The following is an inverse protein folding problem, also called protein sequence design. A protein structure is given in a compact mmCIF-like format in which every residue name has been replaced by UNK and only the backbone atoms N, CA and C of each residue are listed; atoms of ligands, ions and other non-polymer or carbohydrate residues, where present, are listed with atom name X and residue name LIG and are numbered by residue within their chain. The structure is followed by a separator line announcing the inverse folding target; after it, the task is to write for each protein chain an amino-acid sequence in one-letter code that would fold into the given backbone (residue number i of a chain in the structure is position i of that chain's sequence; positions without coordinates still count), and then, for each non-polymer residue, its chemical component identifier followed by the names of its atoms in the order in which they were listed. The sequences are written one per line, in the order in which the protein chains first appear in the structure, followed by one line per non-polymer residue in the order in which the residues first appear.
data_IF_625010079539
#
_entry.id   IF_625010079539
#
_cell.length_a   1.000
_cell.length_b   1.000
_cell.length_c   1.000
_cell.angle_alpha   90.00
_cell.angle_beta   90.00
_cell.angle_gamma   90.00
#
_symmetry.space_group_name_H-M   'P 1'
#
loop_
_entity.id
_entity.type
_entity.pdbx_description
1 polymer ?
#
# COMPACT_ATOMS: atom_id res chain seq x y z
N UNK A 1 1.86 -1.62 -20.64
CA UNK A 1 2.00 -1.98 -19.59
C UNK A 1 0.63 -2.84 -18.97
N UNK A 2 0.92 -3.89 -18.31
CA UNK A 2 -0.22 -4.75 -17.55
C UNK A 2 -1.35 -4.01 -16.83
N UNK A 3 -2.48 -4.15 -16.69
CA UNK A 3 -3.49 -3.41 -15.83
C UNK A 3 -4.24 -4.16 -14.88
N UNK A 4 -4.33 -4.17 -13.57
CA UNK A 4 -4.65 -5.11 -12.44
C UNK A 4 -5.89 -4.28 -11.59
N UNK A 5 -6.64 -5.54 -11.00
CA UNK A 5 -7.85 -4.93 -10.50
C UNK A 5 -7.50 -5.25 -9.11
N UNK A 6 -7.27 -4.08 -8.08
CA UNK A 6 -7.25 -5.05 -6.48
C UNK A 6 -8.77 -4.87 -5.99
N UNK A 7 -9.03 -5.89 -5.67
CA UNK A 7 -10.28 -5.96 -4.54
C UNK A 7 -9.83 -6.71 -3.61
N UNK A 8 -10.66 -5.90 -2.34
CA UNK A 8 -10.91 -6.54 -0.85
C UNK A 8 -11.66 -7.31 -0.26
N UNK A 9 -12.40 -7.23 -1.09
CA UNK A 9 -14.15 -8.38 -1.06
C UNK A 9 -14.50 -8.43 -2.31
N UNK A 10 -15.38 -10.16 -2.34
CA UNK A 10 -16.14 -10.74 -3.11
C UNK A 10 -17.17 -10.01 -3.72
N UNK A 11 -18.20 -9.29 -3.08
CA UNK A 11 -18.88 -8.14 -3.42
C UNK A 11 -18.48 -7.44 -4.53
N UNK A 12 -17.17 -7.28 -4.52
CA UNK A 12 -16.64 -5.84 -5.20
C UNK A 12 -16.55 -6.43 -6.82
N UNK A 13 -16.14 -7.44 -7.04
CA UNK A 13 -16.41 -8.19 -8.31
C UNK A 13 -17.15 -6.90 -9.29
N UNK A 14 -18.30 -7.13 -9.04
CA UNK A 14 -19.07 -6.73 -10.01
C UNK A 14 -18.54 -5.02 -10.75
N UNK A 15 -17.28 -4.75 -10.04
CA UNK A 15 -16.36 -3.35 -10.58
C UNK A 15 -15.29 -3.57 -11.72
N UNK A 16 -15.19 -5.46 -11.63
CA UNK A 16 -14.57 -5.76 -13.35
C UNK A 16 -15.35 -5.71 -14.84
N UNK A 17 -14.50 -4.77 -15.92
CA UNK A 17 -15.16 -4.37 -16.52
C UNK A 17 -14.52 -4.50 -17.83
N UNK A 18 -13.73 -6.32 -18.06
CA UNK A 18 -12.83 -6.83 -19.04
C UNK A 18 -11.47 -6.05 -19.48
N UNK A 19 -11.32 -5.19 -18.78
CA UNK A 19 -9.61 -4.68 -19.15
C UNK A 19 -8.73 -4.69 -18.41
N UNK A 20 -8.83 -5.84 -17.26
CA UNK A 20 -7.93 -5.76 -16.56
C UNK A 20 -7.52 -7.45 -16.93
N UNK A 21 -6.37 -7.85 -16.91
CA UNK A 21 -5.50 -9.27 -17.35
C UNK A 21 -4.78 -9.68 -15.61
N UNK A 22 -5.31 -8.94 -14.32
CA UNK A 22 -4.79 -9.82 -12.83
C UNK A 22 -5.73 -9.22 -12.33
N UNK A 23 -6.13 -10.14 -11.05
CA UNK A 23 -6.84 -10.04 -9.84
C UNK A 23 -6.00 -10.20 -9.15
N UNK A 24 -5.51 -8.66 -8.25
CA UNK A 24 -5.28 -8.84 -6.77
C UNK A 24 -6.33 -9.04 -5.65
N UNK A 25 -6.57 -10.18 -4.68
CA UNK A 25 -7.11 -10.54 -3.90
C UNK A 25 -6.37 -10.31 -2.88
N UNK A 26 -7.80 -9.75 -1.38
CA UNK A 26 -6.84 -9.84 -0.09
C UNK A 26 -6.17 -8.55 0.73
N UNK A 27 -5.95 -8.79 1.51
CA UNK A 27 -6.28 -6.89 2.45
C UNK A 27 -4.48 -6.98 2.37
N UNK A 28 -3.86 -5.42 2.63
CA UNK A 28 -2.75 -5.14 2.24
C UNK A 28 -2.77 -4.71 4.08
N UNK A 29 -3.35 -3.90 4.96
CA UNK A 29 -3.47 -2.89 5.52
C UNK A 29 -3.56 -3.40 7.15
N UNK A 30 -4.50 -4.67 7.18
CA UNK A 30 -5.30 -5.07 8.88
C UNK A 30 -5.52 -6.50 8.62
N UNK A 31 -4.36 -7.25 10.01
CA UNK A 31 -4.31 -8.79 9.77
C UNK A 31 -6.06 -9.11 9.99
N UNK A 32 -7.11 -8.40 10.74
CA UNK A 32 -8.29 -8.64 11.53
C UNK A 32 -9.30 -8.75 9.77
N UNK A 33 -8.57 -8.54 8.68
CA UNK A 33 -9.79 -8.52 7.51
C UNK A 33 -9.18 -9.36 6.67
N UNK A 34 -8.19 -10.06 6.86
CA UNK A 34 -7.19 -11.31 5.91
C UNK A 34 -8.58 -12.27 5.44
N UNK A 35 -8.94 -12.81 4.45
CA UNK A 35 -10.40 -12.91 3.60
C UNK A 35 -10.19 -14.12 4.47
N UNK A 36 -11.37 -14.66 4.45
CA UNK A 36 -11.97 -16.47 5.01
C UNK A 36 -11.35 -17.34 3.48
N UNK A 37 -11.10 -18.20 4.22
CA UNK A 37 -11.02 -19.79 2.94
C UNK A 37 -11.83 -19.93 1.46
N UNK A 38 -13.53 -19.31 1.86
CA UNK A 38 -14.21 -19.42 0.91
C UNK A 38 -14.41 -17.98 0.34
N UNK A 39 -14.11 -17.18 0.53
CA UNK A 39 -13.98 -15.58 -0.07
C UNK A 39 -12.77 -16.12 -0.82
N UNK A 40 -11.60 -16.90 -0.64
CA UNK A 40 -10.25 -17.08 -1.61
C UNK A 40 -10.73 -17.90 -2.63
N UNK A 41 -11.80 -19.07 -2.20
CA UNK A 41 -12.21 -19.95 -3.52
C UNK A 41 -12.85 -19.15 -4.31
N UNK A 42 -13.97 -18.24 -4.06
CA UNK A 42 -14.75 -17.50 -4.81
C UNK A 42 -13.84 -16.59 -5.65
N UNK A 43 -12.61 -15.69 -5.40
CA UNK A 43 -12.10 -15.27 -5.72
C UNK A 43 -10.99 -15.90 -7.22
N UNK A 44 -10.62 -17.43 -6.25
CA UNK A 44 -9.71 -17.70 -7.75
C UNK A 44 -10.80 -18.43 -8.86
N UNK A 45 -11.98 -18.64 -8.41
CA UNK A 45 -13.24 -19.33 -9.33
C UNK A 45 -13.33 -18.04 -10.12
N UNK A 46 -13.31 -16.86 -9.86
CA UNK A 46 -13.63 -15.23 -10.88
C UNK A 46 -12.48 -15.46 -11.39
N UNK A 47 -11.21 -15.51 -11.02
CA UNK A 47 -10.18 -15.13 -11.46
C UNK A 47 -10.15 -15.87 -13.21
N UNK A 48 -10.49 -17.47 -12.64
CA UNK A 48 -10.48 -18.89 -13.71
C UNK A 48 -11.67 -18.42 -15.07
N UNK A 49 -12.88 -17.97 -14.61
CA UNK A 49 -13.87 -17.60 -15.33
C UNK A 49 -13.45 -17.04 -15.81
N UNK A 50 -12.48 -15.66 -15.71
CA UNK A 50 -11.92 -14.50 -16.45
C UNK A 50 -10.94 -14.47 -17.00
N UNK A 51 -10.24 -15.56 -17.15
CA UNK A 51 -8.39 -15.77 -17.33
C UNK A 51 -7.93 -14.87 -16.53
N UNK A 52 -7.80 -14.37 -15.71
CA UNK A 52 -7.26 -13.58 -14.89
C UNK A 52 -5.86 -14.00 -14.39
N UNK A 53 -4.50 -13.78 -14.38
CA UNK A 53 -3.65 -13.72 -13.39
C UNK A 53 -4.16 -13.45 -12.35
N UNK A 54 -3.47 -14.24 -10.87
CA UNK A 54 -3.82 -13.88 -9.55
C UNK A 54 -2.68 -13.55 -8.55
N UNK A 55 -3.05 -12.71 -7.99
CA UNK A 55 -2.46 -12.07 -6.44
C UNK A 55 -2.84 -12.07 -5.45
N UNK A 56 -2.34 -12.69 -4.47
CA UNK A 56 -2.72 -12.69 -2.91
C UNK A 56 -1.90 -11.96 -2.40
N UNK A 57 -2.89 -10.61 -1.63
CA UNK A 57 -2.63 -9.64 -0.94
C UNK A 57 -2.32 -9.86 0.20
N UNK A 58 -1.08 -9.98 1.39
CA UNK A 58 -1.02 -10.13 2.32
C UNK A 58 -0.66 -9.06 3.45
N UNK A 59 -1.08 -8.82 4.54
CA UNK A 59 -0.71 -7.97 5.62
C UNK A 59 0.10 -7.07 6.09
N UNK A 60 0.87 -6.66 7.16
CA UNK A 60 1.79 -6.59 8.29
C UNK A 60 0.83 -8.01 9.17
N UNK A 61 1.35 -8.82 10.29
CA UNK A 61 0.69 -9.68 10.62
C UNK A 61 1.01 -9.96 12.16
N UNK A 62 0.45 -10.89 13.12
CA UNK A 62 1.20 -11.87 14.29
C UNK A 62 1.48 -13.05 14.14
N UNK A 63 1.42 -13.59 14.85
CA UNK A 63 1.16 -14.87 14.99
C UNK A 63 0.06 -15.84 14.30
N UNK A 64 -0.50 -14.82 15.10
CA UNK A 64 -2.22 -15.32 14.63
C UNK A 64 -2.75 -15.09 13.60
N UNK A 65 -2.56 -13.59 12.74
CA UNK A 65 -2.54 -13.55 11.39
C UNK A 65 -1.78 -14.43 10.32
N UNK A 66 -0.25 -14.66 10.67
CA UNK A 66 0.11 -15.66 10.05
C UNK A 66 0.02 -16.72 9.91
N UNK A 67 -0.94 -17.31 11.19
CA UNK A 67 -1.58 -19.22 10.96
C UNK A 67 -2.72 -18.88 10.03
N UNK A 68 -3.17 -17.61 9.54
CA UNK A 68 -4.46 -17.56 8.63
C UNK A 68 -3.82 -17.65 7.22
N UNK A 69 -2.97 -17.09 7.00
CA UNK A 69 -2.22 -16.55 5.83
C UNK A 69 -2.06 -17.63 5.49
N UNK A 70 -1.14 -18.75 6.13
CA UNK A 70 -0.83 -20.35 5.66
C UNK A 70 -2.10 -20.79 5.66
N UNK A 71 -2.89 -20.90 6.20
CA UNK A 71 -4.14 -21.53 6.06
C UNK A 71 -5.09 -21.20 4.25
N UNK A 72 -4.69 -19.78 4.25
CA UNK A 72 -5.16 -19.36 2.49
C UNK A 72 -4.08 -20.15 1.45
N UNK A 73 -2.39 -20.29 1.75
CA UNK A 73 -1.72 -20.47 1.12
C UNK A 73 -1.58 -22.17 0.83
N UNK A 74 -2.37 -22.91 1.69
CA UNK A 74 -2.60 -24.49 1.47
C UNK A 74 -3.70 -24.83 0.48
N UNK A 75 -4.48 -23.51 0.12
CA UNK A 75 -5.81 -23.43 -0.97
C UNK A 75 -4.72 -23.48 -2.20
N UNK A 76 -4.25 -21.94 -2.22
CA UNK A 76 -4.04 -21.70 -3.22
C UNK A 76 -2.27 -22.84 -3.48
N UNK A 77 -2.12 -23.46 -2.92
CA UNK A 77 -0.86 -24.50 -3.64
C UNK A 77 -1.72 -25.45 -4.56
N UNK A 78 -3.18 -25.86 -3.87
CA UNK A 78 -3.58 -26.92 -4.77
C UNK A 78 -4.58 -26.24 -5.75
N UNK A 79 -4.37 -24.75 -6.10
CA UNK A 79 -5.54 -24.30 -7.26
C UNK A 79 -4.58 -23.75 -8.36
N UNK A 80 -3.49 -22.67 -7.33
CA UNK A 80 -2.85 -21.76 -8.23
C UNK A 80 -1.64 -21.86 -8.37
N UNK A 81 -0.90 -23.18 -8.22
CA UNK A 81 0.60 -22.80 -7.88
C UNK A 81 1.31 -22.19 -8.81
N UNK A 82 2.21 -21.97 -8.24
CA UNK A 82 2.94 -20.53 -9.18
C UNK A 82 2.28 -19.01 -9.37
N UNK A 83 1.58 -18.43 -8.01
CA UNK A 83 0.49 -17.09 -8.26
C UNK A 83 1.79 -16.34 -7.46
N UNK A 84 1.63 -15.35 -7.66
CA UNK A 84 2.27 -14.19 -6.90
C UNK A 84 1.42 -14.10 -5.58
N UNK A 85 2.34 -13.70 -4.41
CA UNK A 85 1.92 -13.45 -3.52
C UNK A 85 2.82 -12.01 -2.75
N UNK A 86 1.39 -11.47 -2.50
CA UNK A 86 2.50 -9.45 -1.90
C UNK A 86 2.58 -9.69 -0.82
N UNK A 87 3.38 -9.90 0.33
CA UNK A 87 3.58 -9.56 1.27
C UNK A 87 4.54 -8.52 1.77
N UNK A 88 3.80 -8.15 2.76
CA UNK A 88 3.97 -6.78 3.48
C UNK A 88 4.72 -7.05 5.24
N UNK A 89 4.58 -8.60 4.88
CA UNK A 89 5.31 -8.81 6.37
C UNK A 89 6.96 -10.07 5.98
N UNK A 90 7.85 -9.43 7.11
CA UNK A 90 8.69 -10.51 6.64
C UNK A 90 8.77 -11.84 7.60
N UNK A 91 8.03 -12.23 7.95
CA UNK A 91 7.49 -14.06 9.00
C UNK A 91 6.83 -14.37 7.42
N UNK A 92 6.06 -13.38 6.46
CA UNK A 92 5.21 -14.17 5.09
C UNK A 92 6.33 -14.52 4.68
N UNK A 93 7.43 -13.47 4.36
CA UNK A 93 8.67 -14.05 2.97
C UNK A 93 9.13 -15.37 3.69
N UNK A 94 9.33 -15.54 5.03
CA UNK A 94 10.41 -16.74 5.45
C UNK A 94 9.18 -17.52 5.53
N UNK A 95 8.43 -17.90 5.73
CA UNK A 95 6.76 -19.00 5.21
C UNK A 95 6.63 -19.40 3.93
N UNK A 96 6.97 -18.17 3.22
CA UNK A 96 7.04 -18.78 1.54
C UNK A 96 8.40 -18.96 0.90
N UNK A 97 9.44 -18.71 1.20
CA UNK A 97 10.78 -19.40 1.41
C UNK A 97 10.91 -20.95 1.31
N UNK A 98 10.10 -21.09 3.19
CA UNK A 98 10.52 -22.35 3.84
C UNK A 98 9.32 -23.29 3.61
N UNK A 99 8.22 -22.92 3.14
CA UNK A 99 7.64 -23.96 3.33
C UNK A 99 6.50 -23.89 1.50
N UNK A 100 6.88 -22.63 1.10
CA UNK A 100 5.45 -22.66 0.44
C UNK A 100 6.35 -22.36 -1.22
N UNK A 101 7.30 -22.57 -1.32
CA UNK A 101 8.71 -22.21 -2.50
C UNK A 101 7.76 -21.87 -4.33
N UNK A 102 6.62 -23.29 -4.29
CA UNK A 102 5.66 -22.61 -5.57
C UNK A 102 5.60 -21.09 -5.92
N UNK A 103 4.92 -20.20 -4.93
CA UNK A 103 4.79 -19.39 -4.55
C UNK A 103 6.02 -18.06 -5.68
N UNK A 104 5.52 -16.95 -5.96
CA UNK A 104 6.36 -15.65 -6.50
C UNK A 104 5.91 -14.63 -5.39
N UNK A 105 7.16 -14.32 -4.36
CA UNK A 105 6.98 -13.04 -3.82
C UNK A 105 7.31 -12.19 -4.08
N UNK A 106 5.91 -11.29 -3.68
CA UNK A 106 6.06 -9.65 -4.17
C UNK A 106 6.13 -9.08 -3.29
N UNK A 107 7.26 -7.89 -3.01
CA UNK A 107 7.53 -7.20 -1.95
C UNK A 107 6.65 -5.84 -2.10
N UNK A 108 5.15 -6.41 -0.92
CA UNK A 108 4.51 -4.93 -1.10
C UNK A 108 4.74 -3.76 -0.58
N UNK A 109 3.85 -2.94 -0.61
CA UNK A 109 4.21 -1.14 -0.38
C UNK A 109 4.35 -1.16 1.05
N UNK A 110 4.36 -1.71 1.90
CA UNK A 110 4.37 -1.39 3.22
C UNK A 110 5.91 -1.75 3.55
N UNK A 111 6.85 -1.83 2.64
CA UNK A 111 8.19 -2.73 3.23
C UNK A 111 9.15 -1.95 2.07
N UNK A 112 8.29 -1.05 1.08
CA UNK A 112 9.32 -0.21 0.28
C UNK A 112 9.65 0.78 0.84
N UNK A 113 8.86 1.59 1.61
CA UNK A 113 9.71 2.99 2.50
C UNK A 113 9.62 3.89 1.81
N UNK A 114 8.56 4.16 0.58
CA UNK A 114 7.95 5.81 0.05
C UNK A 114 8.07 6.54 0.52
N UNK A 115 8.20 7.92 0.49
CA UNK A 115 7.71 9.23 1.81
C UNK A 115 6.14 9.55 1.12
N UNK A 116 5.32 9.23 1.68
CA UNK A 116 4.06 9.56 1.33
C UNK A 116 3.40 10.82 1.78
N UNK A 117 4.06 11.53 2.43
CA UNK A 117 3.27 12.36 2.88
C UNK A 117 3.04 13.46 2.01
N UNK A 118 1.67 13.54 2.33
CA UNK A 118 1.35 15.08 1.22
C UNK A 118 1.73 16.77 0.76
N UNK A 119 2.10 16.73 2.13
CA UNK A 119 2.85 18.05 2.35
C UNK A 119 4.64 17.87 1.36
N UNK A 120 4.88 16.96 1.25
CA UNK A 120 6.42 17.01 0.35
C UNK A 120 6.19 17.58 -1.24
N UNK A 121 4.68 17.92 -1.40
CA UNK A 121 4.40 18.58 -2.92
C UNK A 121 4.86 20.08 -2.76
N UNK A 122 4.67 20.42 -1.25
CA UNK A 122 5.15 22.06 -1.06
C UNK A 122 6.32 22.05 -1.12
N UNK A 123 7.33 21.03 0.30
CA UNK A 123 8.23 21.06 0.10
C UNK A 123 9.49 20.95 -1.07
N UNK A 124 9.17 19.80 -1.82
CA UNK A 124 9.63 20.10 -3.20
C UNK A 124 9.75 21.31 -4.20
N UNK A 125 8.92 22.15 -4.04
CA UNK A 125 8.76 23.39 -5.37
C UNK A 125 9.88 24.23 -4.59
N UNK A 126 10.85 23.99 -3.47
CA UNK A 126 12.12 24.48 -2.71
C UNK A 126 11.59 26.26 -2.75
N UNK A 127 10.54 26.79 -2.39
CA UNK A 127 10.26 28.27 -2.03
C UNK A 127 11.08 28.41 -0.15
N UNK A 128 11.42 29.64 -0.35
CA UNK A 128 11.90 30.19 0.85
C UNK A 128 10.74 30.51 1.51
N UNK A 129 9.95 29.54 2.52
CA UNK A 129 8.56 30.28 2.94
C UNK A 129 8.78 30.30 4.64
N UNK A 130 7.91 31.60 4.92
CA UNK A 130 8.22 31.99 6.27
C UNK A 130 6.48 31.65 6.97
N UNK A 131 6.41 30.86 7.88
CA UNK A 131 5.10 30.95 8.29
C UNK A 131 5.05 31.15 9.59
N UNK A 132 4.04 32.13 10.10
CA UNK A 132 3.57 32.45 11.28
C UNK A 132 2.54 32.48 12.34
N UNK A 133 2.57 31.39 12.95
CA UNK A 133 1.56 30.70 13.92
C UNK A 133 1.27 31.31 15.05
N UNK A 134 -0.03 31.34 15.65
CA UNK A 134 0.13 32.38 16.95
C UNK A 134 0.36 31.16 18.07
N UNK A 135 1.14 31.53 18.79
CA UNK A 135 1.91 30.62 19.97
C UNK A 135 0.73 30.52 20.81
N UNK A 136 0.66 28.78 21.64
CA UNK A 136 -0.32 28.54 22.25
C UNK A 136 -0.37 28.83 23.64
N UNK A 137 0.89 29.04 23.59
CA UNK A 137 1.13 29.93 25.55
C UNK A 137 2.00 30.85 25.68
N UNK A 138 1.81 31.65 24.63
CA UNK A 138 2.23 32.97 24.95
C UNK A 138 1.74 34.30 24.03
N UNK A 139 2.33 35.61 24.12
CA UNK A 139 1.78 36.33 23.64
C UNK A 139 2.78 37.01 21.85
N UNK A 140 4.00 36.08 22.23
CA UNK A 140 4.43 36.18 20.85
C UNK A 140 3.97 35.19 19.67
N UNK A 141 4.28 35.64 18.45
CA UNK A 141 4.16 34.26 17.25
C UNK A 141 5.41 33.25 17.26
N UNK A 142 5.12 32.18 16.97
CA UNK A 142 6.00 31.23 16.58
C UNK A 142 6.40 31.36 14.97
N UNK A 143 7.54 31.77 14.09
CA UNK A 143 7.63 31.97 13.20
C UNK A 143 8.32 30.51 12.87
N UNK A 144 8.28 29.54 11.80
CA UNK A 144 9.09 28.43 10.90
C UNK A 144 9.01 28.86 9.85
N UNK A 145 10.56 28.57 9.62
CA UNK A 145 11.46 29.14 8.45
C UNK A 145 11.67 27.94 7.73
N UNK A 146 10.82 27.90 6.31
CA UNK A 146 11.08 27.03 5.90
C UNK A 146 12.00 26.86 4.40
N UNK A 147 13.40 26.45 5.01
CA UNK A 147 15.01 26.88 3.86
C UNK A 147 14.76 25.95 3.00
N UNK A 148 15.22 26.54 1.50
CA UNK A 148 15.31 25.10 0.33
C UNK A 148 15.92 24.06 0.73
N UNK A 149 14.93 22.58 -0.12
CA UNK A 149 15.48 21.82 0.30
C UNK A 149 16.75 21.26 -1.20
N UNK A 150 18.03 20.57 -0.87
CA UNK A 150 18.89 20.57 -1.64
C UNK A 150 18.38 19.66 -2.71
N UNK A 151 19.16 19.75 -3.59
CA UNK A 151 18.23 19.07 -4.73
C UNK A 151 18.67 17.30 -5.31
N UNK A 152 19.60 16.85 -4.85
CA UNK A 152 20.45 15.51 -4.17
C UNK A 152 19.13 14.92 -3.43
N UNK A 153 18.74 15.80 -2.50
CA UNK A 153 17.66 15.02 -1.68
C UNK A 153 16.40 14.34 -2.81
N UNK A 154 16.48 14.71 -3.93
CA UNK A 154 15.10 14.62 -4.91
C UNK A 154 14.82 12.09 -4.44
N UNK A 155 16.02 11.91 -4.80
CA UNK A 155 16.18 10.00 -5.19
C UNK A 155 15.56 10.25 -3.14
N UNK A 156 15.90 10.71 -2.30
CA UNK A 156 15.54 10.44 -1.19
C UNK A 156 13.82 10.79 -1.20
N UNK A 157 12.99 11.61 -0.99
CA UNK A 157 11.84 11.93 -1.14
C UNK A 157 10.83 11.62 -2.50
N UNK A 158 11.28 11.00 -3.51
CA UNK A 158 10.44 10.37 -4.19
C UNK A 158 11.01 9.48 -4.69
N UNK A 159 11.84 8.42 -3.89
CA UNK A 159 12.48 7.26 -4.33
C UNK A 159 11.69 6.25 -3.00
N UNK A 160 12.20 5.16 -3.37
CA UNK A 160 11.95 4.05 -1.98
C UNK A 160 13.04 3.95 -1.85
N UNK A 161 13.52 3.14 -0.61
CA UNK A 161 14.87 2.60 -0.31
C UNK A 161 14.81 1.25 -1.03
N UNK A 162 14.23 0.94 -1.53
CA UNK A 162 14.18 -0.85 -1.88
C UNK A 162 14.95 -0.23 -3.37
N UNK A 163 14.27 1.01 -4.51
CA UNK A 163 14.66 1.30 -5.23
C UNK A 163 15.76 2.04 -5.76
N UNK A 164 16.23 2.59 -4.59
CA UNK A 164 17.75 3.60 -4.10
C UNK A 164 19.04 2.91 -4.14
N UNK A 165 18.76 2.11 -2.68
CA UNK A 165 19.62 1.14 -1.99
C UNK A 165 19.66 0.27 -3.04
N UNK A 166 20.90 -0.57 -3.66
CA UNK A 166 21.28 -1.41 -4.35
C UNK A 166 21.43 -2.84 -3.27
N UNK A 167 21.68 -2.23 -2.60
CA UNK A 167 22.04 -3.52 -0.99
C UNK A 167 20.72 -4.54 -0.79
N UNK A 168 19.31 -3.47 -0.90
CA UNK A 168 17.93 -4.11 -0.53
C UNK A 168 18.20 -5.12 -1.68
N UNK A 169 18.39 -4.41 -2.86
CA UNK A 169 17.91 -5.54 -4.09
C UNK A 169 18.65 -6.59 -3.97
N UNK A 170 19.86 -6.34 -4.12
CA UNK A 170 20.55 -7.43 -3.73
C UNK A 170 20.41 -8.24 -2.45
N UNK A 171 19.33 -8.22 -1.59
CA UNK A 171 19.14 -9.04 -0.51
C UNK A 171 18.11 -9.95 -0.74
N UNK A 172 16.77 -9.06 -1.60
CA UNK A 172 15.92 -9.26 -2.12
C UNK A 172 16.05 -10.83 -3.36
N UNK A 173 16.70 -10.57 -3.95
CA UNK A 173 16.67 -11.29 -5.79
C UNK A 173 17.01 -12.62 -4.94
N UNK A 174 18.03 -12.91 -4.19
CA UNK A 174 18.03 -14.69 -3.75
C UNK A 174 16.87 -15.72 -3.22
N UNK A 175 15.82 -14.59 -2.72
CA UNK A 175 14.75 -14.70 -1.97
C UNK A 175 13.56 -14.88 -3.24
N UNK A 176 14.12 -14.51 -4.55
CA UNK A 176 12.79 -15.12 -5.55
C UNK A 176 12.12 -13.64 -5.66
N UNK A 177 12.29 -12.74 -4.72
CA UNK A 177 11.76 -11.65 -5.09
C UNK A 177 12.20 -10.75 -6.89
N UNK A 178 11.37 -10.06 -7.42
CA UNK A 178 11.82 -9.62 -8.73
C UNK A 178 10.83 -8.69 -8.86
N UNK A 179 9.95 -8.22 -8.17
CA UNK A 179 8.78 -7.46 -8.23
C UNK A 179 8.49 -6.74 -7.10
N UNK A 180 8.54 -4.95 -6.99
CA UNK A 180 8.11 -4.55 -6.03
C UNK A 180 6.85 -3.44 -5.93
N UNK A 181 5.97 -3.16 -5.45
CA UNK A 181 4.44 -2.53 -5.13
C UNK A 181 5.26 -1.26 -4.77
N UNK A 182 4.77 -0.03 -5.46
CA UNK A 182 5.05 1.35 -5.67
C UNK A 182 3.78 2.09 -5.23
N UNK A 183 3.77 3.19 -4.47
CA UNK A 183 2.44 4.50 -4.85
C UNK A 183 2.62 5.46 -5.56
N UNK A 184 1.61 5.46 -6.84
CA UNK A 184 1.35 6.69 -7.25
C UNK A 184 1.58 8.24 -6.27
N UNK A 185 2.56 8.63 -5.40
CA UNK A 185 3.40 9.70 -4.98
C UNK A 185 2.89 10.63 -6.02
N UNK A 186 2.13 11.89 -5.11
CA UNK A 186 1.87 13.39 -5.12
C UNK A 186 2.91 14.13 -5.70
N UNK A 187 4.31 13.68 -5.16
CA UNK A 187 5.13 14.60 -5.46
C UNK A 187 6.23 14.22 -6.98
N UNK A 188 5.69 12.93 -7.23
CA UNK A 188 6.11 12.08 -8.27
C UNK A 188 7.30 11.08 -7.93
N UNK A 189 7.77 10.29 -8.74
CA UNK A 189 8.65 8.85 -8.55
C UNK A 189 10.58 9.40 -8.93
N UNK A 190 11.37 8.54 -8.36
CA UNK A 190 12.31 8.44 -8.95
C UNK A 190 12.44 6.82 -8.21
N UNK A 191 13.40 6.31 -9.03
CA UNK A 191 13.58 4.67 -8.88
C UNK A 191 14.70 4.31 -9.74
N UNK A 192 16.57 3.61 -9.30
CA UNK A 192 17.23 3.09 -9.87
C UNK A 192 16.94 1.39 -9.45
N UNK A 193 16.11 0.94 -10.36
CA UNK A 193 15.63 -0.64 -10.38
C UNK A 193 16.72 -1.57 -10.72
N UNK A 194 17.48 -2.50 -10.47
CA UNK A 194 18.32 -3.35 -11.10
C UNK A 194 18.02 -3.48 -12.55
N UNK A 195 17.94 -3.16 -13.56
CA UNK A 195 17.81 -3.47 -15.19
C UNK A 195 17.86 -4.53 -15.51
N UNK A 196 16.29 -5.18 -15.55
CA UNK A 196 16.19 -6.47 -15.99
C UNK A 196 15.99 -7.99 -14.97
N UNK A 197 16.61 -7.05 -14.07
CA UNK A 197 16.29 -8.26 -12.48
C UNK A 197 15.19 -7.60 -11.74
N UNK A 198 14.48 -6.56 -11.46
CA UNK A 198 13.58 -6.23 -10.79
C UNK A 198 12.60 -5.37 -11.64
N UNK A 199 11.30 -5.61 -11.37
CA UNK A 199 10.23 -4.49 -12.35
C UNK A 199 9.55 -4.14 -10.79
N UNK A 200 8.74 -3.23 -11.34
CA UNK A 200 7.31 -2.33 -10.39
C UNK A 200 6.37 -2.36 -10.86
N UNK A 201 5.61 -2.45 -10.08
CA UNK A 201 3.92 -2.17 -10.12
C UNK A 201 3.69 -0.65 -9.38
N UNK A 202 2.49 0.44 -9.86
CA UNK A 202 2.23 1.11 -9.21
C UNK A 202 1.02 1.48 -8.89
N UNK A 203 0.37 1.64 -7.10
CA UNK A 203 -0.83 1.49 -7.53
C UNK A 203 -1.69 2.83 -7.89
N UNK A 204 -2.47 2.78 -8.30
CA UNK A 204 -3.83 4.33 -8.10
C UNK A 204 -4.92 3.81 -7.70
N UNK A 205 -6.05 4.88 -7.47
CA UNK A 205 -5.58 5.87 -7.14
C UNK A 205 -5.24 6.54 -5.39
N UNK A 206 -5.15 5.26 -5.03
CA UNK A 206 -5.09 5.69 -3.53
C UNK A 206 -3.55 5.09 -3.04
N UNK A 207 -3.13 6.37 -2.56
CA UNK A 207 -1.96 5.97 -1.53
C UNK A 207 -1.83 6.49 -0.36
N UNK A 208 -1.44 4.95 0.32
CA UNK A 208 -1.06 5.28 2.00
C UNK A 208 -0.47 6.43 2.39
N UNK A 209 -0.83 7.25 3.31
CA UNK A 209 0.28 8.07 4.50
C UNK A 209 0.90 7.16 5.64
N UNK A 210 0.36 6.34 6.55
CA UNK A 210 0.85 5.58 7.68
C UNK A 210 -0.87 4.63 7.76
N UNK A 211 -0.04 3.59 8.55
CA UNK A 211 -0.71 2.26 9.10
C UNK A 211 -0.14 1.58 10.57
N UNK A 212 -1.18 1.89 11.06
CA UNK A 212 -1.01 1.17 12.88
C UNK A 212 -1.58 0.35 13.24
N UNK A 213 -0.86 -0.43 14.05
CA UNK A 213 -2.16 -1.70 14.72
C UNK A 213 -2.87 -0.92 15.77
N UNK A 214 -2.98 -0.22 15.97
CA UNK A 214 -4.34 0.92 16.54
C UNK A 214 -5.35 1.12 15.82
N UNK A 215 -6.58 1.15 15.57
CA UNK A 215 -7.28 1.34 14.83
C UNK A 215 -8.15 2.08 15.16
N UNK A 216 -7.97 3.40 14.56
CA UNK A 216 -8.57 5.00 14.57
C UNK A 216 -10.04 4.92 14.65
N UNK A 217 -10.23 3.63 13.83
CA UNK A 217 -12.07 3.73 12.94
C UNK A 217 -12.65 2.68 14.58
N UNK A 218 -11.81 1.77 14.87
CA UNK A 218 -12.68 1.08 16.00
C UNK A 218 -13.47 1.54 17.33
N UNK A 219 -14.50 1.14 17.48
CA UNK A 219 -15.57 1.36 18.42
C UNK A 219 -15.97 3.09 17.92
N UNK A 220 -15.70 3.22 16.86
CA UNK A 220 -16.57 4.93 16.11
C UNK A 220 -17.51 4.78 16.25
N UNK A 221 -18.44 4.09 16.51
CA UNK A 221 -20.28 3.43 15.92
C UNK A 221 -20.62 2.95 17.47
N UNK A 222 -19.74 3.63 18.64
CA UNK A 222 -20.00 3.54 20.12
C UNK A 222 -20.08 4.98 21.06
N UNK A 223 -20.64 5.44 21.38
CA UNK A 223 -21.04 6.78 22.21
C UNK A 223 -19.46 6.64 23.39
N UNK A 224 -18.41 6.44 22.96
CA UNK A 224 -17.41 6.02 23.83
C UNK A 224 -17.07 7.30 24.05
N UNK A 225 -16.42 7.81 25.47
CA UNK A 225 -15.52 9.02 25.04
C UNK A 225 -14.76 8.45 25.64
N UNK A 226 -13.54 8.09 25.25
CA UNK A 226 -12.10 7.57 25.90
C UNK A 226 -11.12 7.50 24.38
N UNK A 227 -9.99 8.10 24.75
CA UNK A 227 -8.46 8.04 24.74
C UNK A 227 -7.84 6.87 23.59
N UNK A 228 -6.73 6.63 22.95
CA UNK A 228 -6.47 5.94 22.25
C UNK A 228 -6.03 4.77 22.75
N UNK A 229 -6.85 4.21 22.87
CA UNK A 229 -6.69 2.36 23.18
C UNK A 229 -7.21 1.19 22.16
N UNK A 230 -6.02 0.31 22.28
CA UNK A 230 -6.59 -0.97 21.48
C UNK A 230 -7.99 -1.25 21.69
N UNK A 231 -8.88 -1.11 20.70
CA UNK A 231 -9.98 -1.89 21.02
C UNK A 231 -10.85 -2.95 20.61
N UNK A 232 -12.13 -3.51 20.54
CA UNK A 232 -12.12 -4.93 20.19
C UNK A 232 -12.37 -4.17 18.40
N UNK A 233 -11.87 -4.71 17.60
CA UNK A 233 -12.54 -4.73 16.29
C UNK A 233 -14.33 -5.28 16.00
N UNK A 234 -14.90 -4.59 15.81
CA UNK A 234 -15.88 -5.15 15.22
C UNK A 234 -16.00 -4.60 13.40
N UNK A 235 -15.03 -4.54 13.37
CA UNK A 235 -14.65 -4.06 11.68
C UNK A 235 -15.30 -3.30 10.96
N UNK A 236 -15.80 -1.44 11.76
CA UNK A 236 -16.39 -0.38 11.42
C UNK A 236 -15.70 0.00 10.20
N UNK A 237 -14.71 -0.15 9.82
CA UNK A 237 -13.83 0.30 8.63
C UNK A 237 -14.61 -0.16 7.39
N UNK A 238 -15.67 -1.24 7.22
CA UNK A 238 -16.22 -1.56 6.54
C UNK A 238 -17.74 -1.16 6.23
N UNK A 239 -17.91 -0.25 7.17
CA UNK A 239 -19.05 0.50 6.79
C UNK A 239 -18.77 2.51 6.94
N UNK A 240 -18.25 2.49 7.74
CA UNK A 240 -16.93 3.88 7.85
C UNK A 240 -15.85 4.00 7.20
N UNK A 241 -15.54 5.63 7.11
CA UNK A 241 -14.35 6.10 6.33
C UNK A 241 -14.23 7.59 7.04
N UNK A 242 -13.47 8.20 7.48
CA UNK A 242 -13.71 9.57 8.01
C UNK A 242 -12.75 10.15 6.88
N UNK A 243 -13.27 11.67 6.57
CA UNK A 243 -12.70 12.39 5.36
C UNK A 243 -12.05 13.85 6.61
N UNK A 244 -10.74 14.11 6.50
CA UNK A 244 -10.01 14.78 7.48
C UNK A 244 -9.72 15.57 6.59
N UNK A 245 -9.90 17.21 6.75
CA UNK A 245 -9.51 18.47 6.17
C UNK A 245 -8.74 18.81 6.90
N UNK A 246 -7.48 19.22 6.14
CA UNK A 246 -6.65 20.59 7.19
C UNK A 246 -5.81 21.65 6.59
N UNK A 247 -5.88 22.70 6.69
CA UNK A 247 -4.92 23.64 5.75
C UNK A 247 -3.87 23.25 5.50
N UNK A 248 -2.81 22.46 5.88
CA UNK A 248 -1.98 22.53 5.71
C UNK A 248 -1.37 21.36 4.48
N UNK A 249 -1.96 20.11 4.46
CA UNK A 249 -2.01 19.52 3.47
C UNK A 249 -3.38 19.93 2.20
N UNK A 250 -2.13 19.64 1.72
CA UNK A 250 -2.74 20.10 -0.11
C UNK A 250 -3.71 19.01 -1.00
N UNK A 251 -4.21 18.31 0.33
CA UNK A 251 -5.42 17.01 -0.51
C UNK A 251 -6.41 16.93 1.02
N UNK A 252 -7.44 16.51 0.52
CA UNK A 252 -8.18 15.37 1.68
C UNK A 252 -7.78 13.83 2.18
N UNK A 253 -7.71 14.43 3.56
CA UNK A 253 -6.91 12.58 3.71
C UNK A 253 -7.98 11.89 3.95
N UNK A 254 -7.99 10.60 3.78
CA UNK A 254 -9.24 9.35 4.65
C UNK A 254 -8.14 8.54 5.36
N UNK A 255 -9.44 8.46 6.23
CA UNK A 255 -8.96 7.60 7.60
C UNK A 255 -9.87 6.49 7.37
N UNK A 256 -9.33 4.89 6.69
CA UNK A 256 -10.33 3.51 6.72
C UNK A 256 -9.85 2.94 7.59
N UNK A 257 -10.17 2.69 8.78
CA UNK A 257 -9.72 1.72 9.53
C UNK A 257 -8.60 2.43 10.08
N UNK A 258 -7.29 1.35 10.07
CA UNK A 258 -6.15 1.66 11.00
C UNK A 258 -5.31 2.25 10.13
N UNK A 259 -6.05 2.71 8.15
CA UNK A 259 -4.48 3.78 7.50
C UNK A 259 -5.12 4.93 7.22
N UNK A 260 -4.78 5.90 6.94
CA UNK A 260 -4.45 6.97 6.51
C UNK A 260 -3.99 6.89 4.80
N UNK A 261 -5.02 7.78 3.94
CA UNK A 261 -5.00 7.60 2.38
C UNK A 261 -4.74 9.03 1.86
N UNK A 262 -4.18 8.98 0.96
CA UNK A 262 -4.91 10.64 0.03
C UNK A 262 -4.82 9.78 -1.45
N UNK A 263 -5.68 10.37 -2.38
CA UNK A 263 -6.27 10.07 -3.82
C UNK A 263 -5.60 10.71 -4.50
N UNK A 264 -4.54 10.13 -5.65
CA UNK A 264 -3.73 11.14 -6.38
C UNK A 264 -4.27 10.30 -7.56
N UNK A 265 -5.08 11.12 -8.73
CA UNK A 265 -5.50 10.75 -9.77
C UNK A 265 -4.56 10.82 -11.40
N UNK A 266 -3.15 11.53 -11.21
CA UNK A 266 -2.70 11.71 -12.30
C UNK A 266 -1.95 10.65 -12.38
N UNK A 267 -1.77 10.54 -14.19
CA UNK A 267 -1.05 9.18 -14.31
C UNK A 267 0.13 9.79 -15.22
N UNK A 268 0.95 9.13 -15.04
CA UNK A 268 2.63 9.36 -15.73
C UNK A 268 3.04 8.27 -16.32
N UNK A 269 1.81 7.73 -17.14
CA UNK A 269 2.78 6.39 -17.84
C UNK A 269 3.99 6.18 -18.73
N UNK A 270 4.57 7.40 -19.22
CA UNK A 270 5.83 7.62 -20.12
C UNK A 270 6.83 7.59 -18.88
N UNK A 271 7.14 8.20 -17.73
CA UNK A 271 7.62 8.28 -16.85
C UNK A 271 7.85 6.92 -15.79
N UNK A 272 6.57 6.83 -15.57
CA UNK A 272 6.76 5.21 -14.96
C UNK A 272 7.29 3.88 -15.94
N UNK A 273 7.38 4.27 -16.79
CA UNK A 273 7.44 2.99 -18.10
C UNK A 273 9.83 3.14 -18.43
N UNK A 274 9.74 4.33 -17.96
CA UNK A 274 11.12 4.96 -17.65
C UNK A 274 11.55 4.35 -16.27
N UNK A 275 11.14 4.63 -15.87
CA UNK A 275 11.24 3.46 -14.12
C UNK A 275 11.00 2.53 -13.78
N UNK A 276 11.12 1.43 -15.07
CA UNK A 276 10.90 0.49 -14.78
C UNK A 276 9.82 -0.43 -14.36
N UNK A 277 8.57 0.60 -13.96
CA UNK A 277 7.00 -0.34 -14.24
C UNK A 277 6.55 -0.68 -15.18
N UNK A 278 5.88 -1.68 -15.06
CA UNK A 278 5.10 -3.22 -16.44
C UNK A 278 3.55 -3.04 -15.72
N UNK A 279 3.64 -2.52 -14.51
CA UNK A 279 1.98 -3.06 -14.33
C UNK A 279 1.31 -1.71 -13.39
N UNK A 280 0.20 -1.40 -13.56
CA UNK A 280 -0.66 -0.63 -12.92
C UNK A 280 -1.91 -1.05 -11.97
N UNK A 281 -1.59 -1.03 -10.63
CA UNK A 281 -2.34 -1.71 -9.80
C UNK A 281 -3.93 -0.96 -9.49
N UNK A 282 -5.28 -1.35 -9.93
CA UNK A 282 -6.10 -0.10 -9.74
C UNK A 282 -7.06 -0.43 -8.90
N UNK A 283 -6.88 -0.03 -7.62
CA UNK A 283 -7.98 0.01 -6.60
C UNK A 283 -9.03 0.70 -7.09
N UNK A 284 -10.66 0.29 -7.26
CA UNK A 284 -11.52 0.89 -7.43
C UNK A 284 -12.17 1.85 -5.80
N UNK A 285 -11.40 1.64 -5.17
CA UNK A 285 -12.30 1.92 -3.96
C UNK A 285 -10.98 2.36 -2.28
N UNK A 286 -10.76 2.71 -1.58
CA UNK A 286 -10.33 2.80 -0.15
C UNK A 286 -9.84 1.19 -0.13
N UNK A 287 -8.56 0.73 -0.36
CA UNK A 287 -8.63 -0.46 0.10
C UNK A 287 -8.43 -1.31 1.33
N UNK A 288 -9.38 -1.38 1.97
CA UNK A 288 -10.42 -2.13 3.11
C UNK A 288 -11.10 -2.14 3.20
#
# INVERSE_FOLDING_TARGET
MERALYLTKVKNFRRYNGRYGRLYFGQEFCQRLIPGRDELKEAIEFACRYKLQFSLVTPYVTNTGLKKIVALLEVLVERLPGCEVVFNDWGVLNILRRDFRTFVPVLGRLLTKQKRCPTLIKLLQRKNEAFIFPSPDGPLPHIFIQRKLPVDLDMYYKGSNVSTVGRIQRFLLPQGVRRIELDNLGQGMQAQLLKHKVSASVYVPYVYISTTFFCPTAGCSTRLNSSLKIRPCRQECQRYHFILKNPIFPVCLYLKGNTYFYKNNKFHLSLWQGLGVDRIVVSPEIPL
#
